data_IF_660145763894
#
_entry.id   IF_660145763894
#
_cell.length_a   1.000
_cell.length_b   1.000
_cell.length_c   1.000
_cell.angle_alpha   90.00
_cell.angle_beta   90.00
_cell.angle_gamma   90.00
#
_symmetry.space_group_name_H-M   'P 1'
#
loop_
_entity.id
_entity.type
_entity.pdbx_description
1 polymer ?
#
# COMPACT_ATOMS: atom_id res chain seq x y z
N UNK A 1 -55.80 1.74 -26.55
CA UNK A 1 -54.60 0.66 -26.84
C UNK A 1 -53.28 1.09 -27.27
N UNK A 2 -52.05 0.53 -26.44
CA UNK A 2 -52.22 -0.77 -26.10
C UNK A 2 -50.94 -0.32 -24.78
N UNK A 3 -51.15 -0.54 -23.71
CA UNK A 3 -50.12 -0.43 -22.45
C UNK A 3 -50.40 -1.51 -21.60
N UNK A 4 -50.56 -2.73 -22.36
CA UNK A 4 -50.15 -4.20 -21.86
C UNK A 4 -48.86 -4.91 -22.30
N UNK A 5 -48.09 -4.34 -22.90
CA UNK A 5 -47.14 -5.71 -23.56
C UNK A 5 -45.62 -5.42 -22.91
N UNK A 6 -45.72 -4.00 -22.15
CA UNK A 6 -44.37 -3.56 -21.37
C UNK A 6 -44.20 -4.49 -19.96
N UNK A 7 -45.29 -5.54 -19.72
CA UNK A 7 -44.93 -5.78 -18.08
C UNK A 7 -44.81 -7.58 -18.20
N UNK A 8 -44.54 -8.36 -19.40
CA UNK A 8 -44.21 -9.34 -19.30
C UNK A 8 -42.85 -10.34 -18.90
N UNK A 9 -41.94 -8.90 -20.00
CA UNK A 9 -40.36 -9.55 -19.96
C UNK A 9 -39.92 -8.76 -18.88
N UNK A 10 -40.37 -8.53 -17.57
CA UNK A 10 -39.48 -7.94 -16.40
C UNK A 10 -39.58 -8.77 -15.59
N UNK A 11 -40.60 -9.74 -15.61
CA UNK A 11 -40.89 -10.76 -14.63
C UNK A 11 -40.14 -12.17 -14.88
N UNK A 12 -39.45 -12.41 -16.12
CA UNK A 12 -38.94 -13.86 -16.73
C UNK A 12 -37.14 -13.65 -16.03
N UNK A 13 -36.47 -12.09 -15.73
CA UNK A 13 -35.22 -12.74 -15.32
C UNK A 13 -35.29 -12.35 -13.79
N UNK A 14 -36.18 -12.77 -12.76
CA UNK A 14 -35.94 -12.42 -11.78
C UNK A 14 -35.88 -13.83 -11.16
N UNK A 15 -36.09 -14.59 -11.61
CA UNK A 15 -36.23 -16.49 -11.61
C UNK A 15 -35.24 -17.46 -11.13
N UNK A 16 -33.78 -16.93 -11.60
CA UNK A 16 -32.77 -18.26 -11.81
C UNK A 16 -31.50 -17.63 -10.85
N UNK A 17 -32.34 -17.02 -9.86
CA UNK A 17 -31.28 -16.63 -8.63
C UNK A 17 -31.11 -17.68 -7.19
N UNK A 18 -31.92 -18.94 -7.09
CA UNK A 18 -31.88 -19.27 -5.77
C UNK A 18 -31.32 -20.57 -5.96
N UNK A 19 -30.49 -21.10 -5.81
CA UNK A 19 -30.06 -22.44 -5.38
C UNK A 19 -29.22 -22.06 -4.68
N UNK A 20 -29.14 -22.87 -2.84
CA UNK A 20 -27.95 -23.01 -2.29
C UNK A 20 -27.04 -24.34 -2.28
N UNK A 21 -25.89 -24.02 -2.23
CA UNK A 21 -25.04 -25.10 -2.40
C UNK A 21 -24.11 -25.53 -0.74
N UNK A 22 -24.51 -26.05 -0.60
CA UNK A 22 -24.13 -27.45 1.04
C UNK A 22 -22.60 -27.93 1.06
N UNK A 23 -22.09 -28.02 2.01
CA UNK A 23 -21.74 -28.42 2.84
C UNK A 23 -20.53 -29.57 1.98
N UNK A 24 -18.73 -29.50 2.73
CA UNK A 24 -18.84 -30.79 2.46
C UNK A 24 -17.38 -30.36 3.67
N UNK A 25 -17.36 -30.24 4.83
CA UNK A 25 -16.29 -30.28 5.54
C UNK A 25 -15.48 -31.99 5.67
N UNK A 26 -14.20 -32.13 6.27
CA UNK A 26 -13.28 -33.19 6.30
C UNK A 26 -12.05 -32.72 5.91
N UNK A 27 -11.01 -33.15 6.08
CA UNK A 27 -10.32 -33.21 7.27
C UNK A 27 -9.14 -33.39 7.89
N UNK A 28 -8.53 -33.24 9.09
CA UNK A 28 -7.00 -33.10 9.13
C UNK A 28 -6.65 -34.55 9.58
N UNK A 29 -5.24 -35.04 9.61
CA UNK A 29 -4.31 -34.82 10.27
C UNK A 29 -2.80 -34.46 10.14
N UNK A 30 -2.27 -33.97 10.64
CA UNK A 30 -1.11 -34.69 12.14
C UNK A 30 -0.12 -35.70 11.98
N UNK A 31 0.84 -35.25 12.43
CA UNK A 31 1.80 -36.04 12.94
C UNK A 31 3.21 -36.42 12.08
N UNK A 32 3.98 -34.99 12.54
CA UNK A 32 5.16 -35.94 13.58
C UNK A 32 6.12 -36.44 12.93
N UNK A 33 7.18 -35.87 13.23
CA UNK A 33 8.98 -36.52 13.38
C UNK A 33 10.05 -36.03 13.09
N UNK A 34 10.39 -35.23 14.01
CA UNK A 34 12.22 -35.17 14.51
C UNK A 34 12.45 -36.60 14.72
N UNK A 35 13.87 -36.73 14.23
CA UNK A 35 14.62 -36.85 15.59
C UNK A 35 15.86 -36.65 15.09
N UNK A 36 16.93 -35.43 15.85
CA UNK A 36 18.07 -36.03 16.90
C UNK A 36 19.12 -37.31 16.20
N UNK A 37 19.91 -36.86 16.38
CA UNK A 37 21.31 -37.24 16.90
C UNK A 37 22.64 -37.05 16.07
N UNK A 38 23.49 -36.54 16.76
CA UNK A 38 24.65 -36.72 17.19
C UNK A 38 25.40 -36.99 17.32
N UNK A 39 26.75 -36.79 16.93
CA UNK A 39 28.00 -37.20 17.80
C UNK A 39 29.55 -36.52 17.29
N UNK A 40 30.20 -35.90 17.68
CA UNK A 40 31.71 -35.86 17.60
C UNK A 40 32.15 -37.35 18.08
N UNK A 41 33.22 -37.47 17.79
CA UNK A 41 34.55 -37.03 18.46
C UNK A 41 35.96 -37.10 17.73
N UNK A 42 36.32 -36.07 18.23
CA UNK A 42 38.34 -36.26 18.54
C UNK A 42 38.88 -37.08 17.68
N UNK A 43 39.80 -35.79 17.20
CA UNK A 43 41.42 -36.28 17.76
C UNK A 43 42.52 -35.77 16.98
N UNK A 44 43.79 -35.07 17.48
CA UNK A 44 44.85 -35.19 17.39
C UNK A 44 46.04 -34.82 16.14
N UNK A 45 46.88 -34.00 16.28
CA UNK A 45 47.76 -33.73 16.02
C UNK A 45 48.20 -32.33 15.74
N UNK A 46 49.03 -31.51 16.35
CA UNK A 46 50.28 -30.75 16.22
C UNK A 46 51.37 -31.63 16.45
N UNK A 47 53.06 -30.89 15.66
CA UNK A 47 52.92 -29.55 16.34
C UNK A 47 53.63 -29.26 14.52
N UNK A 48 54.17 -28.17 14.33
CA UNK A 48 55.31 -27.75 14.28
C UNK A 48 55.30 -26.18 13.63
N UNK A 49 56.41 -25.80 14.59
CA UNK A 49 56.97 -24.03 14.67
C UNK A 49 57.72 -24.17 13.03
N UNK A 50 56.95 -22.33 12.75
CA UNK A 50 58.09 -22.39 11.70
C UNK A 50 57.77 -20.54 11.89
N UNK A 51 58.69 -19.47 12.96
CA UNK A 51 59.09 -18.75 12.73
C UNK A 51 58.39 -17.92 11.15
N UNK A 52 57.71 -16.95 11.18
CA UNK A 52 58.44 -15.92 9.96
C UNK A 52 57.58 -14.34 10.49
N UNK A 53 58.38 -13.02 10.83
CA UNK A 53 58.11 -12.41 10.86
C UNK A 53 56.83 -11.47 12.21
N UNK A 54 57.09 -10.86 12.79
CA UNK A 54 56.99 -9.99 13.19
C UNK A 54 56.08 -8.53 12.86
N UNK A 55 55.09 -8.66 11.90
CA UNK A 55 55.14 -7.43 10.92
C UNK A 55 54.05 -6.22 12.59
N UNK A 56 55.09 -5.22 12.82
CA UNK A 56 54.93 -4.40 13.73
C UNK A 56 53.19 -3.88 13.17
N UNK A 57 52.03 -3.97 13.67
CA UNK A 57 51.11 -3.49 13.29
C UNK A 57 50.74 -2.06 14.03
N UNK A 58 51.14 -1.24 13.41
CA UNK A 58 51.18 0.02 13.85
C UNK A 58 49.67 0.10 14.82
N UNK A 59 49.72 0.27 15.86
CA UNK A 59 48.45 0.56 16.70
C UNK A 59 47.90 2.02 16.09
N UNK A 60 46.87 1.96 15.50
CA UNK A 60 45.93 3.17 15.00
C UNK A 60 46.06 3.79 16.25
N UNK A 61 46.82 4.90 17.12
CA UNK A 61 46.13 5.73 18.12
C UNK A 61 45.27 6.02 17.73
N UNK A 62 44.27 6.56 17.74
CA UNK A 62 42.70 7.39 18.02
C UNK A 62 43.21 8.30 18.77
N UNK A 63 43.43 9.69 18.86
CA UNK A 63 43.54 10.43 19.63
C UNK A 63 41.95 10.87 19.58
N UNK A 64 41.94 11.30 21.30
CA UNK A 64 40.36 11.95 21.21
C UNK A 64 39.86 13.10 20.37
N UNK A 65 40.73 14.13 19.63
CA UNK A 65 40.39 14.86 18.22
C UNK A 65 39.98 14.35 17.53
N UNK A 66 40.59 13.07 16.62
CA UNK A 66 40.19 12.00 15.76
C UNK A 66 38.76 11.31 15.98
N UNK A 67 38.40 11.10 17.27
CA UNK A 67 36.84 10.19 17.84
C UNK A 67 36.38 10.75 17.91
N UNK A 68 35.83 12.64 17.84
CA UNK A 68 35.29 13.39 18.04
C UNK A 68 34.66 13.64 16.36
N UNK A 69 35.86 14.57 15.96
CA UNK A 69 35.67 14.41 14.55
C UNK A 69 35.09 13.39 14.01
N UNK A 70 35.23 12.17 14.17
CA UNK A 70 34.46 11.06 13.43
C UNK A 70 32.91 10.69 13.74
N UNK A 71 32.72 11.49 15.01
CA UNK A 71 31.53 11.23 15.47
C UNK A 71 30.38 11.98 14.73
N UNK A 72 31.12 13.57 15.18
CA UNK A 72 30.37 14.68 13.65
C UNK A 72 30.39 14.62 12.84
N UNK A 73 31.18 13.85 11.62
CA UNK A 73 30.62 13.46 10.26
C UNK A 73 29.55 12.50 10.18
N UNK A 74 29.62 11.59 11.45
CA UNK A 74 28.71 10.43 11.04
C UNK A 74 27.24 10.78 11.46
N UNK A 75 27.06 11.54 12.50
CA UNK A 75 26.18 12.60 12.78
C UNK A 75 25.52 13.11 11.64
N UNK A 76 26.15 13.86 10.88
CA UNK A 76 25.97 14.70 9.92
C UNK A 76 25.95 13.88 8.97
N UNK A 77 26.03 12.70 8.50
CA UNK A 77 25.61 11.41 7.69
C UNK A 77 23.85 11.41 8.27
N UNK A 78 23.73 10.98 9.49
CA UNK A 78 22.66 10.39 9.59
C UNK A 78 21.25 11.21 9.88
N UNK A 79 21.68 12.31 9.89
CA UNK A 79 21.16 13.61 9.90
C UNK A 79 20.53 13.55 7.94
N UNK A 80 21.50 13.94 7.08
CA UNK A 80 21.30 13.99 6.01
C UNK A 80 20.50 12.83 4.88
N UNK A 81 21.12 11.60 5.88
CA UNK A 81 20.10 10.65 5.42
C UNK A 81 18.57 10.53 5.97
N UNK A 82 17.92 10.77 7.10
CA UNK A 82 16.84 11.18 7.88
C UNK A 82 15.91 12.70 7.04
N UNK A 83 17.11 13.81 6.29
CA UNK A 83 15.88 14.43 5.55
C UNK A 83 16.04 14.02 3.98
N UNK A 84 17.11 12.85 3.89
CA UNK A 84 16.40 12.82 2.54
C UNK A 84 15.69 11.34 2.02
N UNK A 85 15.60 10.40 2.98
CA UNK A 85 13.74 9.57 3.12
C UNK A 85 12.57 10.01 2.87
N UNK A 86 12.22 10.08 1.64
CA UNK A 86 10.82 10.06 2.01
C UNK A 86 9.96 9.48 2.93
N UNK A 87 9.11 10.51 3.69
CA UNK A 87 8.09 10.44 4.54
C UNK A 87 7.31 9.11 4.15
N UNK A 88 6.38 8.43 5.14
CA UNK A 88 5.51 7.53 4.98
C UNK A 88 4.55 7.88 4.13
N UNK A 89 4.18 9.18 4.23
CA UNK A 89 2.85 9.84 3.45
C UNK A 89 2.85 9.87 1.82
N UNK A 90 4.92 11.02 1.65
CA UNK A 90 5.27 10.74 0.51
C UNK A 90 5.39 9.22 -0.45
N UNK A 91 6.01 8.52 0.31
CA UNK A 91 5.69 6.73 -0.13
C UNK A 91 4.63 6.37 -0.95
N UNK A 92 3.02 6.73 -0.08
CA UNK A 92 2.19 6.22 -0.41
C UNK A 92 1.52 6.94 -1.13
N UNK A 93 1.68 8.46 -1.36
CA UNK A 93 1.46 9.32 -2.68
C UNK A 93 2.13 8.82 -4.01
N UNK A 94 3.56 8.27 -3.99
CA UNK A 94 4.36 8.42 -5.03
C UNK A 94 4.04 6.48 -5.40
N UNK A 95 3.28 6.11 -4.36
CA UNK A 95 2.64 4.54 -5.10
C UNK A 95 1.32 4.83 -5.46
N UNK A 96 0.56 5.78 -5.10
CA UNK A 96 -0.88 5.66 -5.18
C UNK A 96 -0.87 6.51 -7.04
N UNK A 97 -0.10 7.49 -7.53
CA UNK A 97 0.15 7.77 -8.39
C UNK A 97 1.19 6.49 -9.69
N UNK A 98 1.55 5.73 -9.48
CA UNK A 98 2.11 4.23 -9.89
C UNK A 98 0.50 3.98 -10.26
N UNK A 99 0.11 3.42 -9.41
CA UNK A 99 -1.43 2.42 -9.36
C UNK A 99 -2.18 3.54 -10.08
N UNK A 100 -2.63 4.61 -9.87
CA UNK A 100 -3.67 4.85 -10.56
C UNK A 100 -3.74 5.70 -11.99
N UNK A 101 -2.21 6.57 -12.08
CA UNK A 101 -1.82 6.62 -13.68
C UNK A 101 -1.64 8.34 -13.12
N UNK A 102 -2.38 8.33 -11.84
CA UNK A 102 -2.83 10.34 -12.31
C UNK A 102 -3.02 10.13 -10.38
N UNK A 103 -2.85 11.71 -10.17
CA UNK A 103 -3.12 12.41 -8.77
C UNK A 103 -2.64 13.94 -8.36
N UNK A 104 -3.68 14.38 -8.07
CA UNK A 104 -3.78 15.65 -8.01
C UNK A 104 -2.98 15.87 -6.57
N UNK A 105 -1.64 16.75 -6.65
CA UNK A 105 -0.87 16.78 -5.59
C UNK A 105 -0.51 17.87 -5.03
N UNK A 106 -0.12 18.22 -3.60
CA UNK A 106 0.23 19.81 -2.77
C UNK A 106 1.11 19.33 -2.09
N UNK A 107 1.73 20.04 -1.11
CA UNK A 107 2.69 20.47 -0.03
C UNK A 107 2.50 19.45 1.15
N UNK A 108 0.90 19.05 1.56
CA UNK A 108 0.72 18.29 2.82
C UNK A 108 -0.65 17.19 2.05
N UNK A 109 -1.37 17.16 1.07
CA UNK A 109 -2.21 16.72 0.60
C UNK A 109 -2.09 15.89 -0.71
N UNK A 110 -2.55 14.80 -1.11
CA UNK A 110 -2.69 14.61 -2.50
C UNK A 110 -4.11 14.08 -2.87
N UNK A 111 -4.90 13.97 -3.43
CA UNK A 111 -6.24 13.59 -4.28
C UNK A 111 -6.65 12.94 -5.47
N UNK A 112 -7.08 11.51 -4.91
CA UNK A 112 -7.43 10.48 -6.35
C UNK A 112 -8.58 9.99 -6.60
N UNK A 113 -8.93 10.91 -7.79
CA UNK A 113 -10.15 11.07 -8.51
C UNK A 113 -10.76 9.93 -9.55
N UNK A 114 -11.60 8.77 -9.35
CA UNK A 114 -12.20 8.22 -10.05
C UNK A 114 -12.79 8.88 -11.64
N UNK A 115 -12.75 9.69 -11.59
CA UNK A 115 -13.33 10.77 -12.99
C UNK A 115 -12.45 12.07 -13.26
N UNK A 116 -10.83 12.14 -13.95
CA UNK A 116 -10.56 13.13 -13.56
C UNK A 116 -10.72 14.31 -14.18
N UNK A 117 -10.64 15.69 -13.96
CA UNK A 117 -11.30 16.19 -15.03
C UNK A 117 -10.96 16.54 -16.87
N UNK A 118 -9.42 15.67 -16.70
CA UNK A 118 -9.49 15.34 -18.20
C UNK A 118 -9.77 14.36 -19.38
N UNK A 119 -10.95 13.69 -18.60
CA UNK A 119 -11.88 12.32 -19.30
C UNK A 119 -13.16 13.60 -19.52
N UNK A 120 -13.47 15.10 -18.83
CA UNK A 120 -14.98 15.79 -19.44
C UNK A 120 -14.58 16.05 -20.71
N UNK A 121 -13.29 16.51 -21.51
CA UNK A 121 -13.07 16.73 -22.61
C UNK A 121 -12.95 16.14 -23.82
N UNK A 122 -13.18 14.53 -23.51
CA UNK A 122 -12.45 13.66 -24.31
C UNK A 122 -13.87 13.25 -25.05
N UNK A 123 -13.68 12.65 -26.36
CA UNK A 123 -15.19 12.25 -27.22
C UNK A 123 -15.77 10.90 -26.44
N UNK A 124 -16.75 10.71 -26.23
CA UNK A 124 -17.33 10.24 -25.61
C UNK A 124 -17.03 8.78 -25.79
N UNK A 125 -16.78 8.18 -27.29
CA UNK A 125 -16.40 7.18 -27.33
C UNK A 125 -15.11 6.47 -26.34
N UNK A 126 -13.74 7.33 -26.91
CA UNK A 126 -12.88 7.35 -25.63
C UNK A 126 -13.09 7.29 -24.73
N UNK A 127 -13.94 8.30 -23.80
CA UNK A 127 -13.83 8.41 -22.42
C UNK A 127 -14.44 7.23 -22.51
N UNK A 128 -15.89 6.48 -22.66
CA UNK A 128 -16.52 5.12 -22.57
C UNK A 128 -15.19 3.78 -22.89
N UNK A 129 -14.25 4.03 -23.50
CA UNK A 129 -13.06 2.95 -23.58
C UNK A 129 -12.21 2.98 -22.76
N UNK A 130 -11.83 4.25 -21.85
CA UNK A 130 -10.74 3.99 -20.89
C UNK A 130 -10.75 4.27 -19.41
N UNK A 131 -12.34 5.14 -19.46
CA UNK A 131 -12.38 5.29 -18.14
C UNK A 131 -12.75 4.32 -17.08
N UNK A 132 -13.19 3.22 -17.35
CA UNK A 132 -13.27 2.15 -16.75
C UNK A 132 -12.06 1.56 -15.85
N UNK A 133 -11.40 1.45 -16.85
CA UNK A 133 -9.67 0.69 -16.39
C UNK A 133 -9.03 1.96 -15.49
N UNK A 134 -9.26 3.19 -15.53
CA UNK A 134 -9.05 4.78 -14.91
C UNK A 134 -9.64 4.06 -13.38
N UNK A 135 -10.95 3.94 -13.64
CA UNK A 135 -12.02 3.68 -11.96
C UNK A 135 -11.21 2.81 -11.46
N UNK A 136 -10.76 1.61 -12.05
CA UNK A 136 -10.72 0.22 -11.63
C UNK A 136 -8.80 0.87 -10.56
N UNK A 137 -8.10 1.14 -11.34
CA UNK A 137 -6.96 1.43 -10.86
C UNK A 137 -6.99 2.72 -9.92
N UNK A 138 -7.54 3.89 -9.95
CA UNK A 138 -7.86 4.97 -8.97
C UNK A 138 -8.63 4.04 -7.60
N UNK A 139 -9.32 3.37 -8.06
CA UNK A 139 -9.91 2.76 -6.71
C UNK A 139 -9.19 1.44 -5.54
N UNK A 140 -8.32 1.08 -6.55
CA UNK A 140 -7.17 0.22 -5.79
C UNK A 140 -6.36 1.03 -5.38
N UNK A 141 -5.59 2.27 -5.99
CA UNK A 141 -5.19 3.25 -4.94
C UNK A 141 -5.42 3.70 -3.90
N UNK A 142 -6.77 4.18 -4.25
CA UNK A 142 -7.02 4.39 -3.21
C UNK A 142 -7.71 3.54 -1.78
N UNK A 143 -7.53 2.57 -2.07
CA UNK A 143 -7.57 1.19 -1.10
C UNK A 143 -6.21 0.89 -0.28
N UNK A 144 -5.30 1.04 -1.13
CA UNK A 144 -3.86 0.84 -0.78
C UNK A 144 -3.58 2.18 0.11
N UNK A 145 -4.10 3.32 -0.07
CA UNK A 145 -3.73 4.62 0.60
C UNK A 145 -4.33 4.27 1.71
N UNK A 146 -6.12 3.73 2.29
CA UNK A 146 -6.69 3.64 2.92
C UNK A 146 -5.60 2.66 4.09
N UNK A 147 -5.20 1.25 3.56
CA UNK A 147 -4.49 0.61 4.78
C UNK A 147 -3.09 1.16 4.72
N UNK A 148 -2.39 1.54 4.07
CA UNK A 148 -1.34 2.22 4.30
C UNK A 148 -1.47 3.31 5.62
N UNK A 149 -2.05 4.40 5.42
CA UNK A 149 -2.09 5.56 6.22
C UNK A 149 -3.31 5.21 7.05
N UNK A 150 -3.45 4.00 7.59
CA UNK A 150 -4.34 3.81 8.83
C UNK A 150 -5.60 4.16 8.68
N UNK A 151 -6.20 3.66 7.63
CA UNK A 151 -7.96 3.84 7.64
C UNK A 151 -8.55 2.47 7.32
N UNK A 152 -8.57 1.65 7.97
CA UNK A 152 -9.09 0.18 7.87
C UNK A 152 -10.66 0.13 7.74
N UNK A 153 -11.40 -0.38 6.89
CA UNK A 153 -12.59 -0.40 6.65
C UNK A 153 -13.81 0.77 5.85
N UNK A 154 -12.72 1.87 6.09
CA UNK A 154 -13.19 3.43 5.58
C UNK A 154 -13.55 3.12 4.11
N UNK A 155 -12.77 2.28 3.51
CA UNK A 155 -13.10 1.87 2.09
C UNK A 155 -14.22 1.55 1.32
N UNK A 156 -15.22 0.65 2.23
CA UNK A 156 -16.39 0.14 2.24
C UNK A 156 -17.55 1.34 2.53
N UNK A 157 -17.28 2.02 3.44
CA UNK A 157 -18.20 3.79 3.48
C UNK A 157 -17.90 4.25 2.42
N UNK A 158 -16.41 4.82 1.68
CA UNK A 158 -16.17 5.59 0.61
C UNK A 158 -17.22 5.11 -0.85
N UNK A 159 -17.27 3.35 -0.55
CA UNK A 159 -18.53 2.64 -1.84
C UNK A 159 -19.73 2.91 -1.88
N UNK A 160 -20.09 2.89 -0.05
CA UNK A 160 -21.47 3.70 -0.27
C UNK A 160 -22.01 5.18 -0.07
N UNK A 161 -21.08 5.71 -0.47
CA UNK A 161 -21.08 6.98 -0.49
C UNK A 161 -22.36 7.55 -1.51
N UNK A 162 -23.47 8.44 -1.21
CA UNK A 162 -23.92 8.88 -2.15
C UNK A 162 -23.73 10.60 -2.41
N UNK A 163 -24.49 11.48 -3.26
CA UNK A 163 -23.77 12.62 -3.91
C UNK A 163 -24.92 13.57 -2.39
N UNK A 164 -25.97 12.60 -2.04
CA UNK A 164 -26.88 13.66 -0.61
C UNK A 164 -26.04 13.05 0.64
N UNK A 165 -24.91 12.32 0.73
CA UNK A 165 -24.29 12.84 1.89
C UNK A 165 -23.76 13.66 2.25
N UNK A 166 -23.42 14.29 0.95
CA UNK A 166 -22.03 15.52 0.97
C UNK A 166 -20.59 14.86 1.10
N UNK A 167 -19.44 15.61 1.39
CA UNK A 167 -18.41 15.66 1.31
C UNK A 167 -18.28 14.66 3.45
N UNK A 168 -17.63 13.78 3.27
CA UNK A 168 -17.52 12.82 4.59
C UNK A 168 -16.10 13.30 4.78
N UNK A 169 -15.59 12.56 6.26
CA UNK A 169 -14.06 12.57 6.19
C UNK A 169 -14.03 11.84 7.91
N UNK A 170 -12.43 11.19 7.88
CA UNK A 170 -12.40 10.88 8.86
C UNK A 170 -11.23 10.95 9.60
N UNK A 171 -10.45 11.01 10.59
CA UNK A 171 -9.00 11.33 10.82
C UNK A 171 -8.40 10.58 11.78
N UNK A 172 -7.17 10.07 11.51
CA UNK A 172 -5.99 9.87 12.68
C UNK A 172 -5.08 10.40 13.48
N UNK A 173 -4.33 10.32 14.36
CA UNK A 173 -3.13 10.43 14.92
C UNK A 173 -2.49 11.83 13.49
N UNK A 174 -2.23 11.42 12.46
CA UNK A 174 -1.28 12.05 11.89
C UNK A 174 -2.19 12.25 10.23
N UNK A 175 -3.10 11.98 10.14
CA UNK A 175 -3.48 11.81 8.59
C UNK A 175 -5.28 12.05 8.89
N UNK A 176 -5.32 13.22 7.60
CA UNK A 176 -7.26 13.30 7.26
C UNK A 176 -7.58 12.58 6.65
N UNK A 177 -8.85 11.55 5.89
CA UNK A 177 -9.03 11.69 5.04
C UNK A 177 -10.35 12.31 4.76
N UNK A 178 -10.51 12.97 3.62
CA UNK A 178 -12.12 13.55 3.09
C UNK A 178 -12.30 12.89 1.44
N UNK A 179 -13.48 12.36 1.31
CA UNK A 179 -14.27 12.01 0.66
C UNK A 179 -15.43 12.38 0.14
N UNK A 180 -16.39 12.67 -1.43
CA UNK A 180 -17.47 12.59 -2.03
C UNK A 180 -17.28 12.36 -3.27
N UNK A 181 -18.69 11.61 -3.11
CA UNK A 181 -19.15 11.18 -4.25
C UNK A 181 -20.37 12.19 -5.34
N UNK A 182 -20.24 11.87 -6.78
CA UNK A 182 -20.92 12.85 -7.72
C UNK A 182 -21.21 11.62 -8.60
N UNK A 183 -22.28 12.13 -8.87
CA UNK A 183 -23.06 10.81 -10.39
C UNK A 183 -22.43 11.20 -11.29
N UNK A 184 -22.19 12.36 -11.43
CA UNK A 184 -21.08 12.79 -13.44
C UNK A 184 -20.07 12.72 -13.06
N UNK A 185 -19.72 12.79 -11.48
CA UNK A 185 -17.75 13.20 -11.69
C UNK A 185 -17.46 11.83 -10.61
N UNK A 186 -18.01 11.43 -10.58
CA UNK A 186 -17.21 9.95 -9.09
C UNK A 186 -17.05 10.13 -8.06
N UNK A 187 -16.31 9.32 -7.33
CA UNK A 187 -15.41 9.45 -5.93
C UNK A 187 -14.22 10.18 -6.01
N UNK A 188 -14.32 11.31 -5.37
CA UNK A 188 -13.15 12.18 -5.41
C UNK A 188 -12.53 11.59 -3.85
N UNK A 189 -11.47 11.42 -3.39
CA UNK A 189 -10.57 10.78 -2.01
C UNK A 189 -9.44 12.07 -2.02
N UNK A 190 -9.29 12.96 -0.79
CA UNK A 190 -8.32 13.84 -0.37
C UNK A 190 -7.15 12.82 0.67
N UNK A 191 -6.21 12.61 0.60
CA UNK A 191 -5.65 12.68 1.70
C UNK A 191 -4.56 13.91 2.28
N UNK A 192 -4.85 13.76 3.57
CA UNK A 192 -3.99 15.27 3.71
C UNK A 192 -3.31 14.98 5.16
N UNK A 193 -1.96 15.52 5.34
CA UNK A 193 -1.06 15.12 6.64
C UNK A 193 -1.47 16.77 7.25
N UNK A 194 -1.41 16.21 8.72
CA UNK A 194 -1.40 16.28 10.06
C UNK A 194 -0.63 17.86 10.50
#
# INVERSE_FOLDING_TARGET
>A
MDETITNAAQQELNAEQTAPAETAAQDAPAEEAAPETASAPAENAAPENTNTAQEKRKGFRFTKKTAISLGAVLLVVIIAAIILTPSKFERVENKCIQIAGQAGTGKNYFTLDTYPDSYEYMDETVRNLLLPGVQERTLEAIKYANDELGFPGIYALMLKTTALMGRQSEENSKYKVSWYYHPDSGLEVMYQKK
#
